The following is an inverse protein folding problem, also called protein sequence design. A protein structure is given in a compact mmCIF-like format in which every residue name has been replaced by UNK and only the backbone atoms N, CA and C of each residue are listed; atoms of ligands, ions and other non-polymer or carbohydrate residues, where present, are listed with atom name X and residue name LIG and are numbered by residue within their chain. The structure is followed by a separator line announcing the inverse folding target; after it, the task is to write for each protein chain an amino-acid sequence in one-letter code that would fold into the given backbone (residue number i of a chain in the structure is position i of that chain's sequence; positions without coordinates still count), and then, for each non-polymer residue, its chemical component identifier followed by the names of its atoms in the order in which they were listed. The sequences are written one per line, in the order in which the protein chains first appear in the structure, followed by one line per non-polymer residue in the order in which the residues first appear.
data_IF_450239647637
#
_entry.id   IF_450239647637
#
_cell.length_a   1.000
_cell.length_b   1.000
_cell.length_c   1.000
_cell.angle_alpha   90.00
_cell.angle_beta   90.00
_cell.angle_gamma   90.00
#
_symmetry.space_group_name_H-M   'P 1'
#
loop_
_entity.id
_entity.type
_entity.pdbx_description
1 polymer ?
#
# COMPACT_ATOMS: atom_id res chain seq x y z
N UNK A 1 -18.67 -17.37 -9.28
CA UNK A 1 -17.97 -17.08 -8.08
C UNK A 1 -17.95 -15.26 -8.57
N UNK A 2 -18.05 -14.56 -7.97
CA UNK A 2 -17.85 -13.19 -8.25
C UNK A 2 -16.66 -12.71 -8.53
N UNK A 3 -16.20 -12.25 -9.73
CA UNK A 3 -14.99 -11.81 -9.81
C UNK A 3 -14.27 -11.00 -9.02
N UNK A 4 -15.00 -10.07 -7.81
CA UNK A 4 -14.79 -8.96 -7.50
C UNK A 4 -14.08 -9.55 -5.96
N UNK A 5 -14.86 -10.64 -5.33
CA UNK A 5 -14.33 -11.35 -3.82
C UNK A 5 -13.19 -11.05 -3.52
N UNK A 6 -12.16 -11.80 -4.18
CA UNK A 6 -10.97 -12.08 -3.99
C UNK A 6 -9.61 -10.49 -4.06
N UNK A 7 -9.87 -9.40 -5.27
CA UNK A 7 -9.49 -8.35 -4.85
C UNK A 7 -9.52 -6.98 -4.05
N UNK A 8 -11.39 -7.59 -3.51
CA UNK A 8 -12.21 -6.91 -2.85
C UNK A 8 -11.72 -7.09 -1.01
N UNK A 9 -11.53 -8.42 -1.22
CA UNK A 9 -10.77 -9.09 0.29
C UNK A 9 -9.46 -8.24 0.76
N UNK A 10 -8.77 -8.36 -0.66
CA UNK A 10 -7.26 -7.79 -0.59
C UNK A 10 -7.22 -6.43 -0.33
N UNK A 11 -8.37 -5.45 -1.38
CA UNK A 11 -8.38 -4.21 -1.19
C UNK A 11 -8.80 -3.81 0.66
N UNK A 12 -9.48 -4.57 1.37
CA UNK A 12 -10.11 -4.25 2.83
C UNK A 12 -8.61 -4.69 3.43
N UNK A 13 -8.13 -5.99 3.50
CA UNK A 13 -6.73 -5.77 4.13
C UNK A 13 -5.82 -4.51 3.76
N UNK A 14 -5.29 -4.38 2.67
CA UNK A 14 -4.73 -3.04 2.27
C UNK A 14 -4.90 -1.68 3.53
N UNK A 15 -6.37 -1.31 3.33
CA UNK A 15 -7.69 -0.58 3.73
C UNK A 15 -7.11 -0.87 5.31
N UNK A 16 -7.26 -1.78 5.98
CA UNK A 16 -6.81 -2.17 7.53
C UNK A 16 -5.59 -2.01 7.87
N UNK A 17 -4.79 -1.89 7.18
CA UNK A 17 -2.66 -1.98 7.05
C UNK A 17 -3.25 -0.32 7.29
N UNK A 18 -3.62 0.02 6.34
CA UNK A 18 -3.43 1.50 6.11
C UNK A 18 -3.94 2.49 7.58
N UNK A 19 -5.27 2.38 8.02
CA UNK A 19 -5.83 2.75 9.10
C UNK A 19 -4.62 2.32 10.39
N UNK A 20 -4.01 0.81 10.06
CA UNK A 20 -2.98 0.81 11.48
C UNK A 20 -2.16 2.07 11.51
N UNK A 21 -1.57 2.54 10.27
CA UNK A 21 -0.65 3.48 10.11
C UNK A 21 -0.85 4.98 10.66
N UNK A 22 -2.48 5.16 10.39
CA UNK A 22 -3.19 5.81 10.53
C UNK A 22 -2.82 6.33 12.00
N UNK A 23 -3.28 5.08 12.82
CA UNK A 23 -3.83 5.33 14.20
C UNK A 23 -2.49 5.12 14.95
N UNK A 24 -1.59 4.61 14.24
CA UNK A 24 -0.12 4.73 15.22
C UNK A 24 0.36 5.75 15.06
N UNK A 25 0.34 6.66 13.92
CA UNK A 25 1.08 8.08 13.57
C UNK A 25 -0.01 8.88 14.74
N UNK A 26 -1.07 9.13 14.96
CA UNK A 26 -1.42 9.91 15.74
C UNK A 26 -1.47 9.28 17.14
N UNK A 27 -1.44 8.28 17.76
CA UNK A 27 -1.05 7.69 19.16
C UNK A 27 0.79 8.19 19.16
N UNK A 28 1.29 8.31 18.34
CA UNK A 28 3.00 8.33 18.46
C UNK A 28 2.56 10.23 18.98
N UNK A 29 1.52 11.62 18.43
CA UNK A 29 1.54 12.61 18.94
C UNK A 29 1.58 12.64 20.56
N UNK A 30 0.86 11.87 21.62
CA UNK A 30 0.88 11.36 23.01
C UNK A 30 2.05 11.10 23.91
N UNK A 31 2.62 9.76 22.80
CA UNK A 31 3.96 9.34 23.09
C UNK A 31 4.67 10.26 23.09
N UNK A 32 5.03 10.83 22.09
CA UNK A 32 5.97 12.12 22.42
C UNK A 32 5.52 13.76 22.52
N UNK A 33 4.55 13.88 22.43
CA UNK A 33 4.29 15.26 23.60
C UNK A 33 4.21 15.74 21.90
N UNK A 34 4.07 15.62 21.44
CA UNK A 34 3.77 16.79 20.01
C UNK A 34 2.73 17.24 19.43
N UNK A 35 1.99 18.58 19.90
CA UNK A 35 1.20 19.04 19.86
C UNK A 35 0.51 19.31 18.21
N UNK A 36 -0.91 19.03 17.86
CA UNK A 36 -1.16 19.31 16.53
C UNK A 36 -1.36 20.44 16.27
N UNK A 37 -0.72 21.45 15.03
CA UNK A 37 -0.36 20.74 14.06
C UNK A 37 0.72 19.86 13.55
N UNK A 38 1.88 20.52 14.24
CA UNK A 38 3.17 19.92 14.06
C UNK A 38 3.28 18.53 13.24
N UNK A 39 4.07 18.36 12.86
CA UNK A 39 4.93 17.23 12.34
C UNK A 39 6.70 17.01 12.79
N UNK A 40 6.80 18.17 13.51
CA UNK A 40 8.42 18.18 13.76
C UNK A 40 8.02 17.22 15.16
N UNK A 41 9.65 17.00 15.15
CA UNK A 41 10.09 16.21 16.78
C UNK A 41 10.88 15.11 16.31
N UNK A 42 11.06 14.50 17.96
CA UNK A 42 12.25 13.61 18.00
C UNK A 42 11.91 12.57 16.09
N UNK A 43 13.26 11.94 16.22
CA UNK A 43 13.66 11.01 14.96
C UNK A 43 12.29 10.15 15.54
N UNK A 44 12.33 9.71 16.46
CA UNK A 44 11.59 8.40 16.34
C UNK A 44 9.93 8.88 15.98
N UNK A 45 9.53 9.58 16.43
CA UNK A 45 8.31 10.26 16.06
C UNK A 45 7.91 10.69 14.53
N UNK A 46 9.17 11.05 14.18
CA UNK A 46 8.95 11.36 12.72
C UNK A 46 8.71 9.78 11.40
N UNK A 47 9.12 9.21 12.17
CA UNK A 47 9.52 7.78 11.65
C UNK A 47 7.55 7.74 11.50
N UNK A 48 7.23 7.22 13.02
CA UNK A 48 5.36 6.69 12.75
C UNK A 48 4.98 7.58 11.85
N UNK A 49 5.57 8.95 11.42
CA UNK A 49 4.65 9.94 10.62
C UNK A 49 4.61 9.54 9.28
N UNK A 50 5.76 9.32 8.79
CA UNK A 50 6.47 9.09 7.54
C UNK A 50 6.14 7.80 6.90
N UNK A 51 6.06 6.50 8.19
CA UNK A 51 5.20 5.46 7.69
C UNK A 51 3.79 5.65 7.35
N UNK A 52 3.13 6.37 7.96
CA UNK A 52 1.51 6.68 7.63
C UNK A 52 1.62 7.36 6.26
N UNK A 53 2.23 8.51 5.96
CA UNK A 53 2.04 9.55 5.12
C UNK A 53 2.60 8.50 3.65
N UNK A 54 3.82 8.08 3.92
CA UNK A 54 4.43 6.53 2.57
C UNK A 54 3.23 5.64 2.46
N UNK A 55 2.43 5.43 3.78
CA UNK A 55 1.24 4.12 3.06
C UNK A 55 0.15 4.80 2.37
N UNK A 56 -0.02 5.83 2.77
CA UNK A 56 -1.10 6.43 2.19
C UNK A 56 -0.42 7.13 0.43
N UNK A 57 0.24 7.82 0.65
CA UNK A 57 0.75 7.70 -0.91
C UNK A 57 0.47 6.36 -2.14
N UNK A 58 1.23 5.21 -1.39
CA UNK A 58 1.02 3.77 -2.20
C UNK A 58 -0.49 3.58 -2.08
N UNK A 59 -0.83 3.50 -1.32
CA UNK A 59 -2.31 3.07 -1.11
C UNK A 59 -3.23 3.98 -2.43
N UNK A 60 -2.99 4.93 -2.45
CA UNK A 60 -3.18 5.61 -3.98
C UNK A 60 -2.94 5.45 -5.19
N UNK A 61 -2.06 4.56 -5.24
CA UNK A 61 -1.79 3.82 -6.50
C UNK A 61 -1.89 2.41 -7.06
N UNK A 62 -1.72 1.38 -5.45
CA UNK A 62 -2.36 0.27 -5.64
C UNK A 62 -3.76 -0.02 -5.14
N UNK A 63 -4.69 0.46 -4.64
CA UNK A 63 -5.31 0.47 -4.90
C UNK A 63 -6.13 0.24 -6.41
N UNK A 64 -6.68 1.38 -7.04
CA UNK A 64 -6.88 1.86 -8.35
C UNK A 64 -6.02 0.41 -9.52
N UNK A 65 -4.64 0.43 -9.04
CA UNK A 65 -3.72 -0.68 -10.07
C UNK A 65 -4.68 -1.60 -9.84
N UNK A 66 -4.98 -2.36 -8.46
CA UNK A 66 -5.04 -3.68 -8.28
C UNK A 66 -6.58 -4.40 -8.94
N UNK A 67 -7.14 -3.02 -9.12
CA UNK A 67 -8.79 -3.09 -9.66
C UNK A 67 -8.56 -2.90 -11.27
N UNK A 68 -7.79 -2.05 -12.02
CA UNK A 68 -7.73 -2.04 -13.44
C UNK A 68 -6.82 -3.49 -13.90
N UNK A 69 -6.20 -4.13 -12.93
CA UNK A 69 -5.68 -5.42 -13.14
C UNK A 69 -6.11 -6.28 -12.94
N UNK A 70 -7.16 -6.50 -11.64
CA UNK A 70 -8.58 -7.38 -12.15
C UNK A 70 -9.24 -7.58 -13.66
N UNK A 71 -9.82 -6.41 -14.00
CA UNK A 71 -10.08 -6.12 -14.93
C UNK A 71 -9.67 -6.06 -16.07
N UNK A 72 -8.64 -6.24 -16.26
CA UNK A 72 -7.97 -6.09 -17.34
C UNK A 72 -7.23 -7.09 -17.32
N UNK A 73 -7.00 -7.89 -16.80
CA UNK A 73 -5.53 -9.17 -16.93
C UNK A 73 -6.81 -10.26 -16.16
N UNK A 74 -6.53 -10.34 -14.73
CA UNK A 74 -7.50 -12.11 -14.19
C UNK A 74 -7.37 -10.90 -13.20
N UNK A 75 -8.69 -11.47 -12.03
CA UNK A 75 -8.65 -11.10 -10.61
C UNK A 75 -8.02 -11.95 -9.81
N UNK A 76 -7.56 -13.81 -9.98
CA UNK A 76 -7.14 -14.30 -9.17
C UNK A 76 -5.76 -14.09 -9.17
N UNK A 77 -4.94 -13.56 -9.71
CA UNK A 77 -3.79 -13.13 -10.20
C UNK A 77 -3.52 -11.74 -9.44
N UNK A 78 -4.50 -10.75 -9.61
CA UNK A 78 -4.45 -9.70 -8.70
C UNK A 78 -4.89 -9.63 -7.42
N UNK A 79 -5.50 -10.84 -6.86
CA UNK A 79 -5.74 -11.37 -5.41
C UNK A 79 -4.47 -11.47 -4.99
N UNK A 80 -3.85 -12.62 -5.53
CA UNK A 80 -2.44 -13.61 -5.25
C UNK A 80 -1.45 -12.58 -4.95
N UNK A 81 -1.20 -11.82 -6.35
CA UNK A 81 0.07 -10.72 -6.10
C UNK A 81 -0.53 -9.61 -5.53
N UNK A 82 -1.42 -8.97 -4.77
CA UNK A 82 -1.76 -7.85 -4.31
C UNK A 82 -1.87 -7.94 -2.88
N UNK A 83 -1.79 -9.26 -2.04
CA UNK A 83 -1.31 -9.96 -1.06
C UNK A 83 -0.08 -9.82 -0.36
N UNK A 84 1.10 -9.48 -1.37
CA UNK A 84 2.24 -9.00 -0.92
C UNK A 84 2.13 -7.57 -0.35
N UNK A 85 1.28 -6.50 -1.46
CA UNK A 85 1.47 -5.51 -0.75
C UNK A 85 0.79 -4.72 0.85
N UNK A 86 -0.13 -5.59 1.34
CA UNK A 86 -0.71 -4.78 2.77
C UNK A 86 0.82 -5.87 3.82
N UNK A 87 1.15 -7.30 3.26
CA UNK A 87 2.10 -7.19 4.60
C UNK A 87 3.13 -6.67 4.29
N UNK A 88 3.81 -6.42 3.00
CA UNK A 88 4.91 -5.60 2.80
C UNK A 88 4.53 -3.84 3.57
N UNK A 89 3.34 -3.55 3.64
CA UNK A 89 3.47 -2.19 4.35
C UNK A 89 2.71 -2.62 6.25
N UNK A 90 2.96 -3.79 6.02
CA UNK A 90 3.06 -3.81 7.81
C UNK A 90 4.89 -4.03 8.45
N UNK A 91 5.34 -4.84 7.48
CA UNK A 91 6.59 -4.79 7.70
C UNK A 91 7.61 -3.79 7.46
N UNK A 92 6.82 -2.47 6.71
CA UNK A 92 7.85 -1.57 6.51
C UNK A 92 7.66 -0.23 7.69
N UNK A 93 5.71 -0.37 8.06
CA UNK A 93 5.82 0.27 9.46
C UNK A 93 6.74 -0.33 10.14
N UNK A 94 6.53 -1.42 10.59
CA UNK A 94 6.96 -1.96 12.25
C UNK A 94 8.38 -1.80 11.97
N UNK A 95 9.15 -1.90 10.83
CA UNK A 95 10.50 -1.89 10.76
C UNK A 95 11.03 -0.59 11.07
N UNK A 96 10.21 0.72 10.49
CA UNK A 96 10.29 2.04 10.64
C UNK A 96 10.25 2.52 12.00
N UNK A 97 8.85 1.85 12.59
CA UNK A 97 8.95 2.45 14.14
C UNK A 97 10.59 1.81 15.26
N UNK A 98 10.82 1.32 14.45
CA UNK A 98 11.95 0.94 15.86
C UNK A 98 13.48 1.57 14.85
N UNK A 99 13.80 1.67 13.47
CA UNK A 99 14.82 2.63 12.99
C UNK A 99 14.11 2.69 11.56
N UNK A 100 14.64 4.11 11.18
CA UNK A 100 14.87 4.25 9.65
C UNK A 100 15.40 3.03 8.57
N UNK A 101 16.22 2.48 9.11
CA UNK A 101 17.11 1.99 7.64
C UNK A 101 16.52 0.91 7.35
N UNK A 102 15.55 0.14 8.87
CA UNK A 102 14.80 -1.04 9.13
C UNK A 102 13.58 -0.92 8.05
N UNK A 103 12.91 -0.10 7.59
CA UNK A 103 12.16 0.22 6.62
C UNK A 103 12.26 -0.49 5.23
N UNK A 104 13.42 -1.14 4.54
CA UNK A 104 13.79 -1.35 3.31
C UNK A 104 13.09 -2.66 3.00
N UNK A 105 13.03 -3.40 3.76
CA UNK A 105 12.87 -5.16 3.24
C UNK A 105 11.17 -4.93 3.30
N UNK A 106 10.40 -4.50 3.85
CA UNK A 106 8.80 -4.01 3.53
C UNK A 106 8.56 -3.32 2.34
N UNK A 107 9.58 -2.40 2.11
CA UNK A 107 9.32 -1.74 0.99
C UNK A 107 9.71 -2.45 -0.15
N UNK A 108 10.75 -3.22 -0.59
CA UNK A 108 10.87 -4.07 -1.54
C UNK A 108 9.46 -5.08 -1.58
N UNK A 109 9.27 -5.67 -0.39
CA UNK A 109 7.76 -6.59 -0.88
C UNK A 109 7.31 -5.57 -1.62
N UNK A 110 6.77 -4.74 -0.69
CA UNK A 110 5.32 -3.86 -1.26
C UNK A 110 5.31 -3.15 -2.76
N UNK A 111 6.54 -2.63 -2.65
CA UNK A 111 6.94 -1.87 -4.04
C UNK A 111 6.48 -3.03 -5.39
N UNK A 112 6.34 -4.16 -5.69
CA UNK A 112 6.43 -4.69 -7.18
C UNK A 112 4.98 -5.12 -7.31
N UNK A 113 4.25 -5.10 -6.27
CA UNK A 113 2.65 -5.42 -6.89
C UNK A 113 2.16 -4.08 -7.84
N UNK A 114 2.75 -3.10 -6.99
CA UNK A 114 2.29 -1.79 -7.40
C UNK A 114 2.43 -1.48 -9.12
N UNK A 115 3.97 -1.92 -9.52
CA UNK A 115 4.06 -1.46 -10.87
C UNK A 115 3.73 -3.04 -11.77
N UNK A 116 3.23 -4.23 -11.32
CA UNK A 116 2.92 -4.90 -11.89
C UNK A 116 1.47 -4.79 -12.26
N UNK A 117 0.62 -4.60 -11.19
CA UNK A 117 -0.60 -3.83 -11.84
C UNK A 117 -0.63 -2.49 -12.98
N UNK A 118 -0.13 -1.88 -12.63
CA UNK A 118 -0.18 -0.77 -13.38
C UNK A 118 0.51 -0.69 -15.05
N UNK A 119 1.47 -1.51 -14.59
CA UNK A 119 2.34 -1.89 -16.40
C UNK A 119 1.35 -2.57 -16.96
N UNK A 120 1.03 -3.84 -15.95
CA UNK A 120 0.25 -4.96 -16.51
C UNK A 120 -1.33 -4.54 -17.36
N UNK A 121 -2.04 -3.69 -16.71
CA UNK A 121 -3.23 -2.90 -16.54
C UNK A 121 -3.33 -2.66 -17.95
N UNK A 122 -2.06 -1.60 -17.89
CA UNK A 122 -1.79 -0.87 -19.46
C UNK A 122 -1.35 -1.77 -20.60
N UNK A 123 -0.33 -2.59 -20.68
CA UNK A 123 -0.61 -3.24 -21.27
C UNK A 123 -1.81 -4.33 -22.31
N UNK A 124 -2.46 -4.78 -21.01
CA UNK A 124 -3.88 -5.57 -21.60
C UNK A 124 -4.38 -4.45 -22.00
N UNK A 125 -5.11 -3.24 -21.64
CA UNK A 125 -5.99 -2.39 -22.23
C UNK A 125 -5.29 -1.83 -23.75
N UNK A 126 -4.04 -1.47 -23.69
CA UNK A 126 -3.63 -1.01 -25.28
C UNK A 126 -3.86 -2.33 -25.93
N UNK A 127 -3.62 -3.72 -25.91
CA UNK A 127 -3.60 -5.08 -26.45
C UNK A 127 -5.67 -5.10 -26.90
N UNK A 128 -6.24 -4.80 -26.37
CA UNK A 128 -7.21 -4.92 -26.38
C UNK A 128 -8.23 -3.83 -27.61
N UNK A 129 -7.31 -2.34 -27.52
CA UNK A 129 -7.61 -1.61 -28.52
C UNK A 129 -7.24 -1.97 -29.77
N UNK A 130 -6.15 -2.49 -29.84
CA UNK A 130 -5.63 -3.09 -31.06
C UNK A 130 -6.63 -4.45 -31.93
N UNK A 131 -7.12 -5.26 -30.86
CA UNK A 131 -7.93 -6.14 -31.35
C UNK A 131 -9.46 -5.79 -31.88
N UNK A 132 -9.63 -4.56 -31.63
CA UNK A 132 -11.03 -3.51 -32.11
C UNK A 132 -10.89 -3.01 -33.13
N UNK A 133 -9.50 -2.83 -33.63
CA UNK A 133 -9.56 -2.17 -34.85
C UNK A 133 -9.45 -3.23 -35.96
#
# INVERSE_FOLDING_TARGET
MDETIYPGIVSCLGLLVYYFTLYQSGMARGKFDVQAPSHEGPEAYQCYVRAHQNTLEHLVLFLPGLWLFAFAVDHIWAAGIGLLWPVGRLLYALGYYKAPEKRTIGLLISMPPIYIFVVGALIAFAMKVFEQL
#
